data_IF_380086391747
#
_entry.id   IF_380086391747
#
_cell.length_a   1.000
_cell.length_b   1.000
_cell.length_c   1.000
_cell.angle_alpha   90.00
_cell.angle_beta   90.00
_cell.angle_gamma   90.00
#
_symmetry.space_group_name_H-M   'P 1'
#
loop_
_entity.id
_entity.type
_entity.pdbx_description
1 polymer ?
#
# COMPACT_ATOMS: atom_id res chain seq x y z
N UNK A 1 15.71 -15.11 28.53
CA UNK A 1 16.58 -14.82 28.07
C UNK A 1 18.22 -14.44 28.46
N UNK A 2 19.16 -15.00 27.34
CA UNK A 2 20.23 -15.34 27.54
C UNK A 2 21.61 -13.70 27.56
N UNK A 3 22.29 -12.90 28.45
CA UNK A 3 22.71 -11.37 28.27
C UNK A 3 23.27 -11.71 26.87
N UNK A 4 23.76 -12.44 26.21
CA UNK A 4 24.64 -12.58 24.88
C UNK A 4 23.44 -12.17 23.60
N UNK A 5 22.28 -11.59 24.30
CA UNK A 5 21.17 -11.54 23.27
C UNK A 5 20.99 -9.87 22.55
N UNK A 6 21.79 -9.15 23.61
CA UNK A 6 21.29 -7.81 24.31
C UNK A 6 22.48 -7.03 23.23
N UNK A 7 23.42 -7.82 23.28
CA UNK A 7 24.80 -6.79 23.07
C UNK A 7 24.52 -6.62 21.66
N UNK A 8 24.23 -7.38 20.62
CA UNK A 8 24.34 -6.85 19.39
C UNK A 8 23.12 -5.79 19.11
N UNK A 9 21.84 -5.88 19.93
CA UNK A 9 21.22 -5.21 19.89
C UNK A 9 21.21 -3.46 20.29
N UNK A 10 22.41 -3.18 21.25
CA UNK A 10 23.00 -2.47 21.49
C UNK A 10 24.11 -1.34 20.66
N UNK A 11 24.64 -2.19 20.04
CA UNK A 11 25.71 -1.74 18.93
C UNK A 11 24.93 -1.34 17.68
N UNK A 12 23.83 -1.75 17.38
CA UNK A 12 22.93 -1.13 16.70
C UNK A 12 21.89 -0.52 16.99
N UNK A 13 21.36 0.00 18.15
CA UNK A 13 21.33 1.40 18.26
C UNK A 13 21.96 2.40 18.66
N UNK A 14 23.10 2.24 19.29
CA UNK A 14 24.35 2.91 19.83
C UNK A 14 25.36 3.85 18.27
N UNK A 15 25.34 3.15 17.36
CA UNK A 15 25.92 3.24 16.13
C UNK A 15 25.25 4.04 15.29
N UNK A 16 23.72 3.72 15.25
CA UNK A 16 22.52 4.92 14.52
C UNK A 16 22.30 6.13 15.28
N UNK A 17 23.17 6.49 16.04
CA UNK A 17 22.34 7.71 16.76
C UNK A 17 22.32 8.95 15.89
N UNK A 18 22.97 8.83 14.08
CA UNK A 18 23.05 9.78 13.09
C UNK A 18 22.73 9.68 11.67
N UNK A 19 21.68 8.22 11.66
CA UNK A 19 21.76 7.41 10.53
C UNK A 19 20.13 7.92 10.82
N UNK A 20 19.90 8.36 9.11
CA UNK A 20 18.91 8.21 8.06
C UNK A 20 17.98 7.22 8.47
N UNK A 21 16.36 7.95 8.33
CA UNK A 21 15.37 5.99 8.66
C UNK A 21 15.73 5.92 7.17
N UNK A 22 16.19 5.90 5.82
CA UNK A 22 16.62 5.13 5.18
C UNK A 22 17.84 4.00 5.48
N UNK A 23 18.76 4.60 5.87
CA UNK A 23 20.00 3.59 6.51
C UNK A 23 19.88 2.75 7.56
N UNK A 24 18.93 3.30 8.44
CA UNK A 24 18.15 2.00 9.46
C UNK A 24 17.74 0.90 8.45
N UNK A 25 16.81 1.42 7.50
CA UNK A 25 16.03 0.29 7.32
C UNK A 25 16.65 -0.65 5.99
N UNK A 26 18.12 0.15 5.41
CA UNK A 26 18.70 -0.41 4.94
C UNK A 26 19.69 -1.66 5.55
N UNK A 27 20.49 -1.42 6.52
CA UNK A 27 20.82 -1.89 7.38
C UNK A 27 19.91 -3.19 7.89
N UNK A 28 19.04 -3.09 8.32
CA UNK A 28 18.12 -3.79 8.93
C UNK A 28 18.03 -4.89 7.70
N UNK A 29 17.77 -4.18 6.13
CA UNK A 29 17.47 -5.47 5.26
C UNK A 29 18.72 -6.65 4.72
N UNK A 30 19.53 -5.59 5.79
CA UNK A 30 21.22 -6.73 4.95
C UNK A 30 21.21 -7.39 6.42
N UNK A 31 20.87 -7.11 7.32
CA UNK A 31 21.13 -7.99 8.65
C UNK A 31 20.12 -9.09 8.68
N UNK A 32 18.83 -9.20 8.09
CA UNK A 32 18.17 -9.72 7.12
C UNK A 32 18.67 -10.86 6.07
N UNK A 33 19.01 -10.55 5.56
CA UNK A 33 19.60 -10.84 4.43
C UNK A 33 20.33 -11.90 4.76
N UNK A 34 21.20 -11.81 5.79
CA UNK A 34 22.44 -12.52 6.24
C UNK A 34 21.99 -13.69 7.10
N UNK A 35 20.77 -13.55 7.17
CA UNK A 35 20.29 -14.60 8.76
C UNK A 35 19.19 -15.54 7.71
N UNK A 36 18.73 -14.88 6.45
CA UNK A 36 18.83 -16.42 5.26
C UNK A 36 19.77 -16.90 4.20
N UNK A 37 20.71 -16.66 4.55
CA UNK A 37 21.76 -17.75 3.74
C UNK A 37 21.94 -18.82 4.92
N UNK A 38 22.30 -18.31 6.17
CA UNK A 38 22.03 -19.25 7.01
C UNK A 38 21.42 -20.22 7.56
N UNK A 39 19.66 -20.00 6.97
CA UNK A 39 18.69 -20.97 7.40
C UNK A 39 18.75 -22.07 5.89
N UNK A 40 19.30 -22.00 5.26
CA UNK A 40 19.01 -23.13 3.78
C UNK A 40 17.38 -23.03 3.33
N UNK A 41 17.34 -21.43 3.45
CA UNK A 41 16.13 -21.04 2.93
C UNK A 41 16.77 -21.20 1.39
N UNK A 42 15.34 -22.10 0.23
CA UNK A 42 15.86 -22.04 -1.02
C UNK A 42 15.35 -21.34 -1.91
N UNK A 43 14.22 -20.70 -1.56
CA UNK A 43 13.37 -19.47 -2.45
C UNK A 43 13.89 -17.92 -1.45
N UNK A 44 13.84 -16.97 -2.98
CA UNK A 44 14.11 -15.68 -2.47
C UNK A 44 12.91 -14.99 -1.62
N UNK A 45 11.79 -15.85 -1.26
CA UNK A 45 10.30 -15.25 -1.33
C UNK A 45 10.13 -16.17 -0.04
N UNK A 46 11.03 -16.72 0.87
CA UNK A 46 11.08 -17.47 1.90
C UNK A 46 11.34 -16.67 2.63
N UNK A 47 10.18 -16.97 3.97
CA UNK A 47 10.27 -15.96 5.43
C UNK A 47 9.56 -15.31 5.39
N UNK A 48 8.69 -14.71 4.04
CA UNK A 48 7.52 -13.36 4.59
C UNK A 48 6.53 -13.77 4.88
N UNK A 49 6.19 -13.33 5.52
CA UNK A 49 4.71 -13.45 6.78
C UNK A 49 3.33 -13.73 6.22
N UNK A 50 2.85 -14.89 6.46
CA UNK A 50 1.43 -14.45 5.39
C UNK A 50 0.19 -13.86 6.47
N UNK A 51 0.92 -13.45 7.54
CA UNK A 51 -0.36 -12.65 8.37
C UNK A 51 0.46 -11.25 8.55
N UNK A 52 0.74 -11.20 7.38
CA UNK A 52 0.89 -9.35 7.08
C UNK A 52 -0.20 -9.16 6.05
N UNK A 53 -0.65 -7.50 6.85
CA UNK A 53 -1.60 -7.43 5.44
C UNK A 53 -1.36 -7.21 4.06
N UNK A 54 -1.87 -7.08 2.96
CA UNK A 54 -1.71 -7.65 1.88
C UNK A 54 -0.82 -6.56 0.89
N UNK A 55 -1.24 -5.32 1.50
CA UNK A 55 -0.26 -4.41 0.46
C UNK A 55 1.06 -4.73 1.02
N UNK A 56 1.27 -4.37 2.50
CA UNK A 56 2.63 -4.64 3.12
C UNK A 56 3.37 -5.67 2.39
N UNK A 57 2.55 -6.49 2.42
CA UNK A 57 3.13 -8.21 2.00
C UNK A 57 3.22 -8.42 0.33
N UNK A 58 2.95 -7.62 -0.06
CA UNK A 58 3.21 -7.23 -1.72
C UNK A 58 4.77 -6.67 -1.62
N UNK A 59 4.67 -5.23 -0.90
CA UNK A 59 6.25 -4.18 -0.64
C UNK A 59 6.93 -5.64 -1.01
N UNK A 60 7.22 -6.46 0.42
CA UNK A 60 7.93 -7.08 0.78
C UNK A 60 8.60 -8.18 -0.26
N UNK A 61 7.68 -8.82 -1.22
CA UNK A 61 7.78 -9.39 -2.19
C UNK A 61 8.34 -8.69 -2.98
N UNK A 62 8.11 -7.82 -3.67
CA UNK A 62 8.71 -6.55 -4.51
C UNK A 62 10.16 -6.47 -3.85
N UNK A 63 10.43 -6.29 -2.68
CA UNK A 63 11.67 -5.99 -2.66
C UNK A 63 12.78 -6.74 -2.47
N UNK A 64 12.06 -8.18 -2.26
CA UNK A 64 12.87 -9.52 -1.99
C UNK A 64 13.40 -9.85 -3.74
N UNK A 65 12.27 -9.60 -4.32
CA UNK A 65 12.62 -10.03 -6.22
C UNK A 65 13.28 -9.09 -6.64
N UNK A 66 13.17 -7.68 -6.08
CA UNK A 66 14.27 -6.43 -6.95
C UNK A 66 15.54 -6.73 -5.68
N UNK A 67 15.83 -7.53 -5.25
CA UNK A 67 17.22 -7.49 -4.04
C UNK A 67 18.05 -8.90 -4.91
N UNK A 68 17.07 -9.25 -6.08
CA UNK A 68 18.25 -9.94 -6.95
C UNK A 68 18.09 -9.57 -8.20
N UNK A 69 17.71 -8.25 -8.77
CA UNK A 69 17.98 -7.48 -9.90
C UNK A 69 16.57 -7.84 -10.53
N UNK A 70 15.21 -8.49 -10.15
CA UNK A 70 13.98 -8.08 -10.66
C UNK A 70 13.24 -6.72 -10.24
N UNK A 71 13.86 -5.99 -10.98
CA UNK A 71 12.83 -4.93 -10.63
C UNK A 71 13.31 -3.59 -11.44
N UNK A 72 11.93 -2.60 -12.09
CA UNK A 72 12.67 -1.54 -13.03
C UNK A 72 13.44 -0.57 -12.30
N UNK A 73 14.47 0.07 -13.31
CA UNK A 73 15.04 1.09 -12.85
C UNK A 73 14.36 2.88 -12.86
N UNK A 74 12.96 2.80 -13.54
CA UNK A 74 12.47 3.45 -14.39
C UNK A 74 11.34 3.51 -13.56
N UNK A 75 10.45 4.64 -13.14
CA UNK A 75 8.82 4.97 -13.26
C UNK A 75 7.85 4.19 -14.53
N UNK A 76 8.52 4.77 -15.56
CA UNK A 76 7.58 4.50 -16.83
C UNK A 76 6.66 3.30 -16.96
N UNK A 77 8.17 2.30 -17.21
CA UNK A 77 7.97 0.97 -17.22
C UNK A 77 6.53 0.34 -16.14
N UNK A 78 6.60 0.58 -14.12
CA UNK A 78 5.69 0.73 -13.81
C UNK A 78 4.22 1.58 -13.90
N UNK A 79 4.65 2.30 -14.26
CA UNK A 79 3.36 2.96 -15.06
C UNK A 79 2.32 2.44 -16.42
N UNK A 80 3.17 2.08 -17.14
CA UNK A 80 2.76 0.99 -17.99
C UNK A 80 2.20 0.00 -17.84
N UNK A 81 2.89 -1.07 -16.83
CA UNK A 81 2.33 -1.97 -16.42
C UNK A 81 0.44 -1.65 -15.22
N UNK A 82 0.59 -1.18 -15.16
CA UNK A 82 -0.47 -0.26 -14.43
C UNK A 82 -1.43 0.07 -15.81
N UNK A 83 -1.39 0.16 -16.52
CA UNK A 83 -2.24 0.30 -17.45
C UNK A 83 -2.52 -0.81 -18.30
N UNK A 84 -1.95 -1.73 -18.60
CA UNK A 84 -1.88 -3.10 -18.75
C UNK A 84 -2.63 -3.60 -18.19
N UNK A 85 -2.43 -3.38 -16.94
CA UNK A 85 -3.29 -4.61 -15.74
C UNK A 85 -4.80 -4.24 -15.83
N UNK A 86 -4.95 -2.62 -15.92
CA UNK A 86 -6.05 -1.93 -16.09
C UNK A 86 -7.07 -2.80 -17.72
N UNK A 87 -6.43 -2.55 -18.95
CA UNK A 87 -6.65 -3.31 -19.64
C UNK A 87 -6.90 -4.59 -19.79
N UNK A 88 -6.37 -5.63 -19.25
CA UNK A 88 -6.57 -6.84 -18.81
C UNK A 88 -8.40 -7.31 -17.77
N UNK A 89 -8.23 -6.42 -16.76
CA UNK A 89 -9.34 -6.40 -15.80
C UNK A 89 -10.43 -6.09 -16.83
N UNK A 90 -10.59 -4.89 -17.57
CA UNK A 90 -11.38 -4.37 -18.55
C UNK A 90 -11.85 -5.30 -19.59
N UNK A 91 -10.85 -5.89 -19.98
CA UNK A 91 -10.84 -7.71 -21.14
C UNK A 91 -11.64 -8.32 -20.42
N UNK A 92 -11.70 -8.82 -18.89
CA UNK A 92 -12.13 -9.99 -19.12
C UNK A 92 -14.05 -9.94 -18.12
N UNK A 93 -14.03 -8.76 -17.77
CA UNK A 93 -15.31 -7.60 -17.37
C UNK A 93 -16.46 -7.84 -18.78
N UNK A 94 -15.73 -7.09 -20.09
CA UNK A 94 -16.07 -7.52 -21.19
C UNK A 94 -16.78 -8.54 -22.17
N UNK A 95 -16.33 -9.53 -21.58
CA UNK A 95 -16.49 -10.96 -22.25
C UNK A 95 -17.86 -11.34 -22.17
N UNK A 96 -18.73 -12.45 -23.52
CA UNK A 96 -19.80 -12.42 -23.29
C UNK A 96 -20.00 -13.28 -22.53
N UNK A 97 -19.37 -14.00 -21.65
CA UNK A 97 -19.37 -14.85 -20.63
C UNK A 97 -18.49 -14.60 -19.59
N UNK A 98 -18.12 -13.44 -18.52
CA UNK A 98 -17.33 -13.49 -18.15
C UNK A 98 -17.14 -14.24 -16.32
N UNK A 99 -16.05 -14.30 -16.32
CA UNK A 99 -15.86 -15.77 -15.46
C UNK A 99 -15.06 -14.72 -14.14
N UNK A 100 -15.89 -14.78 -13.01
CA UNK A 100 -15.17 -13.62 -11.60
C UNK A 100 -13.69 -13.56 -11.25
N UNK A 101 -13.41 -15.54 -11.04
CA UNK A 101 -12.67 -15.46 -10.63
C UNK A 101 -10.92 -14.79 -11.66
N UNK A 102 -11.16 -15.30 -12.61
CA UNK A 102 -10.40 -14.22 -13.39
C UNK A 102 -10.24 -12.87 -13.35
N UNK A 103 -11.60 -12.07 -13.54
CA UNK A 103 -11.72 -10.66 -12.60
C UNK A 103 -11.33 -10.59 -11.43
N UNK A 104 -11.35 -11.27 -10.51
CA UNK A 104 -10.49 -11.74 -9.25
C UNK A 104 -8.90 -11.48 -9.50
N UNK A 105 -8.03 -12.50 -10.28
CA UNK A 105 -6.93 -12.75 -10.81
C UNK A 105 -6.40 -11.01 -11.42
N UNK A 106 -7.17 -10.86 -12.36
CA UNK A 106 -6.50 -9.12 -12.93
C UNK A 106 -6.60 -8.32 -11.68
N UNK A 107 -7.58 -8.06 -11.10
CA UNK A 107 -8.17 -6.95 -10.08
C UNK A 107 -6.58 -7.45 -8.76
N UNK A 108 -6.27 -8.47 -8.66
CA UNK A 108 -5.32 -8.93 -8.03
C UNK A 108 -3.55 -8.33 -9.03
N UNK A 109 -3.44 -8.51 -9.65
CA UNK A 109 -2.23 -8.27 -11.02
C UNK A 109 -2.58 -6.27 -10.86
N UNK A 110 -3.04 -5.75 -10.83
CA UNK A 110 -3.47 -4.00 -11.06
C UNK A 110 -2.87 -3.69 -9.74
N UNK A 111 -3.51 -4.69 -8.22
CA UNK A 111 -3.61 -4.17 -7.09
C UNK A 111 -1.91 -4.08 -6.94
N UNK A 112 -1.54 -5.18 -7.12
CA UNK A 112 -0.10 -5.43 -6.92
C UNK A 112 1.15 -4.13 -7.82
N UNK A 113 0.29 -4.08 -8.98
CA UNK A 113 1.29 -3.19 -10.09
C UNK A 113 0.84 -1.88 -9.21
N UNK A 114 -0.07 -1.15 -8.97
CA UNK A 114 -0.22 -0.15 -8.31
C UNK A 114 0.71 -0.16 -6.73
N UNK A 115 0.66 -1.21 -5.94
CA UNK A 115 1.76 -1.49 -4.87
C UNK A 115 3.00 -1.03 -5.56
N UNK A 116 3.48 -1.76 -6.48
CA UNK A 116 4.76 -1.44 -7.17
C UNK A 116 5.13 0.14 -7.28
N UNK A 117 4.18 0.49 -8.03
CA UNK A 117 4.33 1.96 -7.61
C UNK A 117 4.76 2.99 -6.72
N UNK A 118 3.82 2.96 -5.90
CA UNK A 118 3.87 3.27 -4.35
C UNK A 118 5.34 3.28 -3.70
N UNK A 119 5.68 1.98 -3.79
CA UNK A 119 7.14 1.46 -3.57
C UNK A 119 8.07 2.21 -4.30
N UNK A 120 7.75 2.56 -5.60
CA UNK A 120 8.82 3.39 -6.54
C UNK A 120 8.81 4.69 -6.22
N UNK A 121 7.76 5.15 -5.67
CA UNK A 121 7.52 6.57 -4.59
C UNK A 121 8.19 6.87 -3.70
N UNK A 122 8.53 5.76 -2.88
CA UNK A 122 9.10 5.65 -1.55
C UNK A 122 8.00 5.67 -0.79
N UNK A 123 6.69 5.21 -1.08
CA UNK A 123 5.58 5.08 0.15
C UNK A 123 4.97 4.22 0.58
N UNK A 124 4.63 3.94 1.84
CA UNK A 124 4.24 2.98 2.19
C UNK A 124 2.66 2.49 1.75
N UNK A 125 1.97 1.55 0.99
CA UNK A 125 0.87 2.23 0.20
C UNK A 125 -0.08 1.38 1.65
N UNK A 126 0.31 0.52 2.61
CA UNK A 126 -0.53 0.69 3.75
C UNK A 126 -1.30 1.40 4.62
N UNK A 127 -0.15 2.15 5.00
CA UNK A 127 -0.14 4.03 5.41
C UNK A 127 -0.86 4.84 4.32
N UNK A 128 -0.73 4.97 3.20
CA UNK A 128 -1.57 5.57 1.91
C UNK A 128 -2.70 5.51 2.09
N UNK A 129 -3.45 4.13 1.71
CA UNK A 129 -4.61 3.97 1.79
C UNK A 129 -5.40 4.15 2.98
N UNK A 130 -4.97 3.47 4.73
CA UNK A 130 -5.50 3.95 5.78
C UNK A 130 -5.36 5.70 6.07
N UNK A 131 -4.33 6.38 5.42
CA UNK A 131 -4.64 7.92 5.42
C UNK A 131 -5.92 8.64 4.63
N UNK A 132 -5.96 7.84 3.38
CA UNK A 132 -6.70 7.73 2.16
C UNK A 132 -8.36 7.38 2.91
N UNK A 133 -8.24 6.34 3.50
CA UNK A 133 -9.69 5.60 4.37
C UNK A 133 -9.74 6.79 5.58
N UNK A 134 -8.92 7.80 6.26
CA UNK A 134 -9.52 8.22 7.61
C UNK A 134 -10.22 9.54 6.66
N UNK A 135 -9.64 10.23 5.47
CA UNK A 135 -9.58 11.46 5.27
C UNK A 135 -11.42 11.08 4.47
N UNK A 136 -11.55 10.04 4.02
CA UNK A 136 -12.89 10.20 3.19
C UNK A 136 -13.82 9.82 4.65
N UNK A 137 -13.53 9.02 5.55
CA UNK A 137 -14.90 8.93 6.58
C UNK A 137 -14.87 10.51 7.50
N UNK A 138 -14.00 10.98 7.08
CA UNK A 138 -14.00 12.03 8.20
C UNK A 138 -14.88 13.37 7.55
N UNK A 139 -14.50 13.58 5.51
CA UNK A 139 -15.57 13.96 4.98
C UNK A 139 -16.82 13.74 4.77
N UNK A 140 -16.97 12.46 4.75
CA UNK A 140 -18.35 12.02 4.73
C UNK A 140 -19.08 12.36 6.10
N UNK A 141 -18.81 11.99 7.20
CA UNK A 141 -19.50 12.41 8.76
C UNK A 141 -19.74 14.02 8.21
N UNK A 142 -18.65 14.87 7.83
CA UNK A 142 -18.95 16.12 7.36
C UNK A 142 -19.96 16.40 6.63
N UNK A 143 -20.82 15.48 5.63
CA UNK A 143 -21.64 15.47 4.86
C UNK A 143 -22.92 15.26 5.39
N UNK A 144 -22.61 13.94 6.45
CA UNK A 144 -23.93 13.10 7.16
C UNK A 144 -24.33 14.97 8.37
N UNK A 145 -23.43 15.54 8.61
CA UNK A 145 -23.56 16.76 9.64
C UNK A 145 -24.23 17.91 8.73
N UNK A 146 -24.41 17.73 7.29
CA UNK A 146 -24.69 18.83 6.52
C UNK A 146 -26.03 18.37 5.84
N UNK A 147 -26.47 17.40 5.65
CA UNK A 147 -27.63 16.93 4.92
C UNK A 147 -28.65 16.41 6.55
N UNK A 148 -28.03 16.31 7.51
CA UNK A 148 -29.29 16.52 8.77
C UNK A 148 -29.54 17.55 9.11
N UNK A 149 -28.78 18.76 8.36
CA UNK A 149 -29.40 20.41 9.03
C UNK A 149 -30.44 20.92 8.12
N UNK A 150 -30.99 19.74 6.76
CA UNK A 150 -32.07 19.92 5.61
C UNK A 150 -33.22 19.73 6.06
N UNK A 151 -33.30 18.90 7.12
CA UNK A 151 -34.66 18.14 8.03
C UNK A 151 -35.04 16.77 6.85
N UNK A 152 -34.42 16.48 5.39
CA UNK A 152 -34.16 15.16 5.17
C UNK A 152 -33.28 13.85 5.77
N UNK A 153 -33.77 12.81 5.24
CA UNK A 153 -33.34 12.00 5.29
C UNK A 153 -32.23 11.62 4.38
N UNK A 154 -30.79 11.13 4.66
CA UNK A 154 -29.65 10.67 3.85
C UNK A 154 -29.84 10.27 2.40
N UNK A 155 -30.90 9.09 2.59
CA UNK A 155 -31.38 8.55 1.40
C UNK A 155 -32.18 9.49 0.18
N UNK A 156 -32.98 10.48 0.57
CA UNK A 156 -33.70 11.47 0.15
C UNK A 156 -32.71 12.42 -0.95
N UNK A 157 -31.70 12.28 -0.56
CA UNK A 157 -30.43 13.17 -1.53
C UNK A 157 -30.51 12.55 -2.37
N UNK A 158 -30.35 13.49 -3.72
CA UNK A 158 -29.65 13.57 -4.78
C UNK A 158 -27.84 13.39 -4.53
N UNK A 159 -27.37 12.47 -5.47
CA UNK A 159 -26.50 12.52 -5.40
C UNK A 159 -25.79 13.68 -5.86
N UNK A 160 -25.98 14.66 -6.80
CA UNK A 160 -25.33 15.96 -6.82
C UNK A 160 -26.09 17.18 -5.70
N UNK A 161 -27.04 16.70 -4.38
CA UNK A 161 -26.77 17.11 -3.24
C UNK A 161 -25.72 17.18 -2.69
N UNK A 162 -25.60 15.78 -2.54
CA UNK A 162 -24.43 15.06 -1.54
C UNK A 162 -23.14 15.32 -1.86
N UNK A 163 -22.57 15.75 -3.33
CA UNK A 163 -21.30 16.28 -3.81
C UNK A 163 -21.67 17.40 -3.33
N UNK A 164 -22.32 17.80 -3.53
CA UNK A 164 -22.77 19.42 -3.27
C UNK A 164 -22.24 19.95 -1.92
N UNK A 165 -22.20 19.47 -0.80
CA UNK A 165 -22.00 18.75 0.48
C UNK A 165 -20.44 18.60 0.99
N UNK A 166 -20.28 17.81 -0.16
CA UNK A 166 -19.07 16.92 -0.12
C UNK A 166 -17.64 18.04 -0.23
N UNK A 167 -18.24 18.84 -1.16
CA UNK A 167 -17.13 19.68 -1.76
C UNK A 167 -17.63 21.38 -0.84
N UNK A 168 -18.14 21.50 -0.30
CA UNK A 168 -18.63 22.28 0.83
C UNK A 168 -17.59 21.99 2.51
N UNK A 169 -17.48 20.65 2.75
CA UNK A 169 -16.62 20.04 3.74
C UNK A 169 -15.10 20.35 3.28
N UNK A 170 -14.68 19.83 1.83
CA UNK A 170 -13.47 20.14 1.38
C UNK A 170 -12.61 21.18 1.87
N UNK A 171 -13.55 22.61 1.24
CA UNK A 171 -13.38 23.45 1.53
C UNK A 171 -13.44 24.27 2.76
N UNK A 172 -13.67 23.91 3.77
CA UNK A 172 -13.77 24.25 5.34
C UNK A 172 -12.45 23.31 5.78
N UNK A 173 -11.93 22.42 5.20
CA UNK A 173 -10.65 21.99 5.70
C UNK A 173 -9.46 22.84 5.12
N UNK A 174 -9.67 22.96 4.31
CA UNK A 174 -8.35 23.57 3.56
C UNK A 174 -8.31 24.91 4.60
N UNK A 175 -9.24 25.30 5.00
CA UNK A 175 -9.10 26.87 5.75
C UNK A 175 -9.10 26.71 7.35
N UNK A 176 -8.65 25.65 7.77
CA UNK A 176 -8.04 24.99 8.70
C UNK A 176 -6.73 24.51 8.83
#
# INVERSE_FOLDING_TARGET
>A
MKNSDIQPLLDVFGSLKEASAEQVKQHWASIKAKERKDKSLHSVLDNIPLALPALTRSVKIQQRVAGVGFDWDDLGPVVDKIHEEIGEVLHEVRLDKPIQEKIQDEMGDLLFAVTNLARHLGIEPEQALRQANAKFERRFRGVETLASKSGKSMEEHSLIELDGYWDQVKRNEVHK
#
